data_IF_036266934860
#
_entry.id   IF_036266934860
#
_cell.length_a   1.000
_cell.length_b   1.000
_cell.length_c   1.000
_cell.angle_alpha   90.00
_cell.angle_beta   90.00
_cell.angle_gamma   90.00
#
_symmetry.space_group_name_H-M   'P 1'
#
loop_
_entity.id
_entity.type
_entity.pdbx_description
1 polymer ?
#
# COMPACT_ATOMS: atom_id res chain seq x y z
N UNK A 1 -14.91 19.73 8.80
CA UNK A 1 -14.32 19.74 8.28
C UNK A 1 -14.50 17.89 7.98
N UNK A 2 -15.21 17.89 7.04
CA UNK A 2 -15.14 16.17 6.48
C UNK A 2 -13.69 15.60 6.40
N UNK A 3 -13.88 14.20 7.24
CA UNK A 3 -12.74 13.47 6.77
C UNK A 3 -12.86 12.51 5.83
N UNK A 4 -12.32 13.74 4.41
CA UNK A 4 -12.35 12.77 3.33
C UNK A 4 -10.78 11.59 3.03
N UNK A 5 -11.18 10.37 4.11
CA UNK A 5 -10.44 9.99 3.93
C UNK A 5 -10.69 8.57 3.36
N UNK A 6 -10.50 7.99 2.01
CA UNK A 6 -10.73 6.87 1.14
C UNK A 6 -10.48 5.94 1.70
N UNK A 7 -11.16 5.13 2.38
CA UNK A 7 -10.18 3.93 2.64
C UNK A 7 -10.31 2.82 1.56
N UNK A 8 -8.78 2.74 1.19
CA UNK A 8 -8.96 2.00 0.35
C UNK A 8 -7.92 0.70 0.76
N UNK A 9 -9.09 -0.90 0.59
CA UNK A 9 -8.82 -1.63 0.68
C UNK A 9 -8.04 -2.85 -0.26
N UNK A 10 -6.93 -3.65 0.03
CA UNK A 10 -6.76 -4.33 -1.53
C UNK A 10 -6.56 -5.79 -1.02
N UNK A 11 -6.44 -6.93 -1.23
CA UNK A 11 -5.85 -8.16 -1.70
C UNK A 11 -5.69 -8.32 -2.55
N UNK A 12 -4.06 -8.09 -2.85
CA UNK A 12 -3.05 -8.42 -4.23
C UNK A 12 -2.39 -9.83 -4.49
N UNK A 13 -2.57 -10.02 -5.50
CA UNK A 13 -1.40 -11.04 -6.31
C UNK A 13 -0.30 -10.26 -6.88
N UNK A 14 0.63 -11.05 -6.99
CA UNK A 14 1.85 -10.21 -8.05
C UNK A 14 3.27 -10.56 -7.31
N UNK A 15 4.59 -10.72 -8.11
CA UNK A 15 5.79 -11.04 -8.09
C UNK A 15 6.14 -10.13 -6.77
N UNK A 16 7.20 -11.36 -6.05
CA UNK A 16 7.70 -10.32 -5.09
C UNK A 16 8.73 -10.19 -5.15
N UNK A 17 9.99 -10.05 -5.07
CA UNK A 17 11.82 -10.75 -5.00
C UNK A 17 12.24 -9.96 -3.46
N UNK A 18 12.64 -10.47 -2.51
CA UNK A 18 13.67 -10.67 -1.30
C UNK A 18 15.20 -9.89 -1.57
N UNK A 19 16.04 -9.60 -1.04
CA UNK A 19 17.47 -9.75 -1.47
C UNK A 19 18.00 -9.25 0.05
N UNK A 20 18.75 -10.29 0.46
CA UNK A 20 19.76 -10.05 1.92
C UNK A 20 21.18 -10.27 1.96
N UNK A 21 21.58 -9.22 1.70
CA UNK A 21 23.32 -9.31 1.90
C UNK A 21 24.03 -9.37 3.09
N UNK A 22 25.15 -10.14 3.32
CA UNK A 22 25.77 -9.61 4.76
C UNK A 22 26.94 -8.83 4.62
N UNK A 23 26.78 -7.65 5.81
CA UNK A 23 27.92 -7.02 5.94
C UNK A 23 28.45 -7.15 7.06
N UNK A 24 29.27 -6.83 7.21
CA UNK A 24 30.83 -7.56 8.39
C UNK A 24 30.08 -7.62 9.74
N UNK A 25 29.21 -6.02 10.33
CA UNK A 25 28.59 -5.65 11.42
C UNK A 25 27.08 -6.08 11.14
N UNK A 26 26.49 -7.01 9.62
CA UNK A 26 24.92 -6.81 10.39
C UNK A 26 24.80 -6.96 8.49
N UNK A 27 23.59 -6.73 7.68
CA UNK A 27 23.44 -7.33 6.39
C UNK A 27 22.10 -6.09 6.13
N UNK A 28 22.13 -5.71 4.37
CA UNK A 28 21.59 -4.86 3.82
C UNK A 28 20.39 -5.50 3.51
N UNK A 29 19.10 -5.47 3.69
CA UNK A 29 17.98 -6.02 3.18
C UNK A 29 17.29 -4.86 2.38
N UNK A 30 16.86 -5.51 0.82
CA UNK A 30 15.90 -4.81 0.23
C UNK A 30 14.81 -5.97 -0.15
N UNK A 31 13.81 -5.33 -0.43
CA UNK A 31 12.49 -5.84 -0.76
C UNK A 31 11.58 -5.05 -1.56
N UNK A 32 11.28 -5.95 -2.85
CA UNK A 32 10.45 -5.39 -4.26
C UNK A 32 9.27 -6.04 -4.33
N UNK A 33 8.08 -5.43 -4.54
CA UNK A 33 6.43 -6.24 -4.94
C UNK A 33 5.78 -5.51 -5.53
N UNK A 34 5.27 -6.26 -6.85
CA UNK A 34 4.34 -5.39 -7.78
C UNK A 34 3.35 -6.15 -7.89
N UNK A 35 2.17 -5.69 -7.37
CA UNK A 35 0.64 -6.08 -7.62
C UNK A 35 0.22 -6.14 -8.81
N UNK A 36 0.10 -7.26 -9.40
CA UNK A 36 -0.55 -7.40 -10.73
C UNK A 36 -2.00 -7.90 -10.62
N UNK A 37 -2.52 -8.34 -9.93
CA UNK A 37 -4.02 -8.07 -9.70
C UNK A 37 -4.42 -7.97 -8.52
N UNK A 38 -5.67 -7.73 -8.21
CA UNK A 38 -5.91 -6.99 -6.74
C UNK A 38 -7.65 -7.23 -6.57
N UNK A 39 -8.45 -7.89 -5.44
CA UNK A 39 -9.34 -7.51 -4.89
C UNK A 39 -9.44 -6.31 -3.87
N UNK A 40 -10.10 -5.04 -4.74
CA UNK A 40 -10.31 -3.91 -4.63
C UNK A 40 -11.55 -3.72 -3.83
N UNK A 41 -11.55 -3.24 -2.62
CA UNK A 41 -12.51 -2.84 -2.10
C UNK A 41 -12.90 -1.36 -1.46
N UNK A 42 -14.11 -0.92 -2.08
CA UNK A 42 -14.04 1.20 -1.93
C UNK A 42 -15.39 0.88 -0.68
N UNK A 43 -15.09 1.39 0.40
CA UNK A 43 -16.42 1.48 0.57
C UNK A 43 -17.09 2.60 0.62
N UNK A 44 -18.30 2.74 0.12
CA UNK A 44 -18.76 4.45 -0.46
C UNK A 44 -18.71 5.32 1.09
N UNK A 45 -17.81 5.87 1.37
CA UNK A 45 -18.09 7.22 2.12
C UNK A 45 -18.23 8.95 1.76
N UNK A 46 -20.06 8.46 1.26
CA UNK A 46 -20.33 10.05 0.83
C UNK A 46 -21.45 10.41 1.32
N UNK A 47 -21.76 11.09 2.79
CA UNK A 47 -22.83 11.74 3.22
C UNK A 47 -22.37 13.28 3.35
N UNK A 48 -22.01 13.05 2.13
CA UNK A 48 -21.86 14.49 2.00
C UNK A 48 -22.77 15.19 0.93
N UNK A 49 -23.79 16.19 2.12
CA UNK A 49 -25.01 16.54 1.33
C UNK A 49 -24.78 17.76 0.26
N UNK A 50 -23.48 18.14 -0.25
CA UNK A 50 -23.14 19.54 -1.07
C UNK A 50 -23.19 18.81 -2.74
N UNK A 51 -23.26 17.48 -2.62
CA UNK A 51 -23.25 16.60 -3.88
C UNK A 51 -24.35 15.71 -4.12
N UNK A 52 -25.66 16.09 -4.54
CA UNK A 52 -26.93 15.57 -4.61
C UNK A 52 -26.63 14.39 -5.57
N UNK A 53 -26.45 14.89 -7.09
CA UNK A 53 -26.11 14.40 -8.23
C UNK A 53 -24.83 13.28 -8.64
N UNK A 54 -23.98 13.24 -7.81
CA UNK A 54 -23.12 12.03 -7.29
C UNK A 54 -23.29 11.34 -6.56
N UNK A 55 -24.20 11.64 -5.52
CA UNK A 55 -24.84 10.27 -4.50
C UNK A 55 -26.09 9.76 -5.20
N UNK A 56 -26.13 9.23 -6.26
CA UNK A 56 -27.40 8.70 -6.86
C UNK A 56 -26.97 7.09 -5.49
N UNK A 57 -27.58 7.14 -4.63
CA UNK A 57 -27.34 6.16 -3.07
C UNK A 57 -27.46 4.44 -3.95
N UNK A 58 -28.40 4.82 -4.75
CA UNK A 58 -29.01 3.20 -5.31
C UNK A 58 -27.83 2.85 -6.48
N UNK A 59 -27.73 3.75 -7.07
CA UNK A 59 -26.13 3.01 -8.23
C UNK A 59 -24.96 3.20 -7.57
N UNK A 60 -24.55 3.98 -6.73
CA UNK A 60 -23.40 4.09 -6.26
C UNK A 60 -23.18 2.39 -4.93
N UNK A 61 -24.40 2.16 -4.22
CA UNK A 61 -23.69 1.60 -3.74
C UNK A 61 -24.02 -0.41 -4.16
N UNK A 62 -24.37 -0.18 -5.00
CA UNK A 62 -24.93 -1.64 -5.73
C UNK A 62 -23.67 -2.05 -6.75
N UNK A 63 -23.06 -0.72 -7.28
CA UNK A 63 -22.01 -0.95 -8.37
C UNK A 63 -20.63 -1.02 -7.10
N UNK A 64 -20.18 -0.20 -6.54
CA UNK A 64 -19.21 -0.29 -5.33
C UNK A 64 -19.34 -1.58 -4.51
N UNK A 65 -18.90 -2.90 -5.52
CA UNK A 65 -18.59 -4.02 -4.68
C UNK A 65 -17.28 -4.11 -4.67
N UNK A 66 -16.59 -5.42 -4.22
CA UNK A 66 -14.91 -5.58 -4.81
C UNK A 66 -15.23 -6.34 -5.70
N UNK A 67 -14.19 -5.14 -6.55
CA UNK A 67 -13.50 -5.43 -8.05
C UNK A 67 -12.82 -6.31 -8.03
N UNK A 68 -12.39 -7.01 -8.90
CA UNK A 68 -10.93 -7.63 -9.24
C UNK A 68 -10.59 -6.75 -10.15
N UNK A 69 -9.31 -6.17 -10.20
CA UNK A 69 -8.72 -5.36 -11.28
C UNK A 69 -7.35 -6.11 -11.29
N UNK A 70 -6.59 -5.50 -12.63
CA UNK A 70 -5.22 -5.84 -12.59
C UNK A 70 -4.38 -4.78 -13.17
N UNK A 71 -3.11 -4.94 -13.35
CA UNK A 71 -2.45 -4.10 -14.53
C UNK A 71 -2.90 -3.97 -15.45
N UNK A 72 -2.91 -2.99 -16.73
CA UNK A 72 -2.38 -1.28 -15.89
C UNK A 72 -3.32 -0.79 -15.14
N UNK A 73 -4.53 -1.24 -15.05
CA UNK A 73 -5.45 -0.23 -13.88
C UNK A 73 -5.23 -0.01 -12.77
N UNK A 74 -4.55 -1.09 -11.71
CA UNK A 74 -3.67 -1.15 -10.58
C UNK A 74 -2.30 -0.87 -11.16
N UNK A 75 -1.46 -0.13 -10.85
CA UNK A 75 -0.15 0.49 -10.14
C UNK A 75 -0.08 0.39 -9.18
N UNK A 76 0.68 -0.28 -8.33
CA UNK A 76 1.19 -0.05 -6.64
C UNK A 76 2.68 -0.96 -6.63
N UNK A 77 3.61 -0.46 -7.15
CA UNK A 77 4.83 -0.99 -6.52
C UNK A 77 4.85 -0.42 -5.35
N UNK A 78 6.09 -1.58 -4.74
CA UNK A 78 6.10 -0.80 -3.34
C UNK A 78 7.85 -1.79 -3.41
N UNK A 79 8.37 -0.61 -2.63
CA UNK A 79 10.09 -0.87 -2.32
C UNK A 79 10.72 -0.87 -0.65
N UNK A 80 11.51 -1.61 -0.55
CA UNK A 80 11.90 -1.60 1.02
C UNK A 80 13.46 -1.24 0.84
N UNK A 81 14.30 -0.67 1.35
CA UNK A 81 15.44 -0.99 1.70
C UNK A 81 16.09 -0.79 3.07
N UNK A 82 16.63 -1.61 3.62
CA UNK A 82 17.22 -1.08 4.89
C UNK A 82 18.58 -2.02 5.18
N UNK A 83 18.99 -1.67 6.85
CA UNK A 83 19.93 -1.91 7.00
C UNK A 83 19.70 -2.95 8.63
N UNK A 84 20.22 -3.77 8.39
CA UNK A 84 20.58 -4.81 10.27
C UNK A 84 21.51 -5.09 10.46
N UNK A 85 21.38 -4.14 12.14
CA UNK A 85 22.78 -4.52 13.04
C UNK A 85 22.18 -5.41 13.54
N UNK A 86 22.82 -6.95 13.75
CA UNK A 86 23.06 -7.67 14.86
C UNK A 86 23.56 -6.65 16.33
N UNK A 87 22.95 -7.25 17.25
CA UNK A 87 23.14 -6.40 18.99
C UNK A 87 23.62 -7.88 19.79
N UNK A 88 24.10 -7.11 20.59
CA UNK A 88 24.22 -8.64 21.91
C UNK A 88 23.14 -9.24 22.23
N UNK A 89 22.84 -10.97 22.68
CA UNK A 89 21.83 -11.73 22.86
C UNK A 89 20.78 -11.94 21.79
N UNK A 90 21.04 -11.72 20.36
CA UNK A 90 20.21 -11.98 19.57
C UNK A 90 19.37 -11.01 18.63
N UNK A 91 19.91 -10.27 19.70
CA UNK A 91 18.40 -8.31 19.56
C UNK A 91 19.48 -8.48 18.08
N UNK A 92 18.49 -7.59 16.97
CA UNK A 92 18.78 -6.70 16.16
C UNK A 92 18.56 -5.39 15.81
N UNK A 93 18.28 -4.49 15.49
CA UNK A 93 18.26 -3.04 15.71
C UNK A 93 17.85 -2.89 13.84
N UNK A 94 16.91 -2.59 13.18
CA UNK A 94 17.05 -2.58 11.33
C UNK A 94 16.36 -0.86 11.28
N UNK A 95 16.97 -0.69 10.34
CA UNK A 95 16.60 1.14 9.70
C UNK A 95 15.77 0.65 8.26
N UNK A 96 14.99 1.18 7.94
CA UNK A 96 14.44 0.30 6.72
C UNK A 96 13.95 1.81 6.00
N UNK A 97 14.02 1.95 4.73
CA UNK A 97 13.40 3.15 4.08
C UNK A 97 12.35 2.45 3.05
N UNK A 98 10.87 2.82 3.21
CA UNK A 98 9.88 2.07 2.21
C UNK A 98 9.36 3.75 1.10
N UNK A 99 8.84 3.09 0.18
CA UNK A 99 8.09 3.48 -0.69
C UNK A 99 7.09 2.64 -1.83
N UNK A 100 5.79 3.72 -1.41
CA UNK A 100 4.51 3.06 -2.25
C UNK A 100 4.23 4.02 -3.30
N UNK A 101 3.70 3.51 -4.34
CA UNK A 101 3.38 4.46 -5.67
C UNK A 101 2.02 3.85 -5.62
N UNK A 102 0.89 4.30 -5.52
CA UNK A 102 -0.31 3.47 -5.47
C UNK A 102 -0.95 4.45 -7.11
N UNK A 103 -1.22 4.19 -8.11
CA UNK A 103 -2.28 4.77 -8.91
C UNK A 103 -3.38 3.50 -9.33
N UNK A 104 -4.76 4.33 -9.55
CA UNK A 104 -5.66 3.66 -9.28
C UNK A 104 -7.19 4.80 -9.96
N UNK A 105 -7.17 4.81 -11.76
CA UNK A 105 -7.71 5.67 -12.34
C UNK A 105 -9.86 5.34 -11.73
N UNK A 106 -10.24 4.31 -10.62
CA UNK A 106 -11.56 4.18 -11.08
C UNK A 106 -11.99 4.38 -9.65
N UNK A 107 -13.46 4.61 -9.38
CA UNK A 107 -14.07 5.37 -10.08
C UNK A 107 -13.84 6.81 -9.76
N UNK A 108 -12.90 7.34 -9.12
CA UNK A 108 -12.20 8.81 -9.25
C UNK A 108 -10.84 8.05 -8.93
N UNK A 109 -9.93 8.55 -10.18
CA UNK A 109 -8.58 8.95 -9.90
C UNK A 109 -8.01 8.68 -8.37
N UNK A 110 -7.22 7.90 -8.01
CA UNK A 110 -6.46 8.28 -6.90
C UNK A 110 -4.92 7.87 -7.14
N UNK A 111 -3.86 8.69 -6.84
CA UNK A 111 -2.94 8.52 -6.73
C UNK A 111 -2.43 9.06 -5.62
N UNK A 112 -1.61 8.26 -4.68
CA UNK A 112 -0.86 8.47 -3.86
C UNK A 112 0.52 7.85 -3.84
N UNK A 113 1.75 8.91 -3.53
CA UNK A 113 3.06 8.23 -3.29
C UNK A 113 3.16 8.30 -2.17
N UNK A 114 3.53 6.98 -1.10
CA UNK A 114 3.96 7.35 0.07
C UNK A 114 5.35 6.84 0.28
N UNK A 115 6.10 7.36 1.53
CA UNK A 115 7.49 6.88 2.11
C UNK A 115 7.54 7.12 3.04
N UNK A 116 8.40 6.59 3.92
CA UNK A 116 8.62 6.94 5.39
C UNK A 116 9.97 5.97 5.63
N UNK A 117 10.31 6.15 6.76
CA UNK A 117 11.68 5.69 7.63
C UNK A 117 11.34 4.92 8.68
N UNK A 118 11.19 3.15 8.48
CA UNK A 118 10.90 2.46 10.01
C UNK A 118 12.06 2.21 10.74
N UNK A 119 12.27 2.47 11.97
CA UNK A 119 13.17 2.13 12.78
C UNK A 119 12.77 0.63 13.83
N UNK A 120 13.16 -0.46 13.12
CA UNK A 120 12.41 -1.64 14.00
C UNK A 120 13.33 -2.44 14.87
N UNK A 121 13.16 -2.55 16.29
CA UNK A 121 13.87 -3.53 17.16
C UNK A 121 13.51 -4.78 17.29
N UNK A 122 13.94 -6.10 16.72
CA UNK A 122 14.32 -7.69 16.79
C UNK A 122 14.41 -8.03 18.21
N UNK A 123 13.46 -8.74 19.49
CA UNK A 123 13.71 -9.33 20.61
C UNK A 123 14.22 -10.38 20.50
#
# INVERSE_FOLDING_TARGET
MGIDTWQFTQVALGPAYQYRYPVWKGGVEAAFSLPVSSLVVRPNYAFDPSLPDETNYYFGYLRTGTQLVAFPKLFNPRFRAGYVLPLEDAKSVGAYYNMEWLSYPDPRPLRVFTHGVDLVYFF
#
